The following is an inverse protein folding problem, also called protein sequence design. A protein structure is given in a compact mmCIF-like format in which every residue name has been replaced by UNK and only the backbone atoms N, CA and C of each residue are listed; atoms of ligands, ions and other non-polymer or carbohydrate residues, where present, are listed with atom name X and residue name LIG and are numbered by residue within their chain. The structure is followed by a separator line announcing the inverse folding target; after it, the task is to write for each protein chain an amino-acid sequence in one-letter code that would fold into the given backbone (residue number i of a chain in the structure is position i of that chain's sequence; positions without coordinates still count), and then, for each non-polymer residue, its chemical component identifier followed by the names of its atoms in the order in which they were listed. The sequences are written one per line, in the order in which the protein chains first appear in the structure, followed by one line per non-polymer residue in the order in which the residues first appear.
data_IF_588053575980
#
_entry.id   IF_588053575980
#
_cell.length_a   1.000
_cell.length_b   1.000
_cell.length_c   1.000
_cell.angle_alpha   90.00
_cell.angle_beta   90.00
_cell.angle_gamma   90.00
#
_symmetry.space_group_name_H-M   'P 1'
#
loop_
_entity.id
_entity.type
_entity.pdbx_description
1 polymer ?
#
# COMPACT_ATOMS: atom_id res chain seq x y z
N UNK A 1 -18.19 -23.14 8.26
CA UNK A 1 -17.28 -24.14 9.16
C UNK A 1 -15.42 -23.83 9.32
N UNK A 2 -14.98 -22.96 8.03
CA UNK A 2 -13.48 -22.88 7.83
C UNK A 2 -13.73 -21.39 7.89
N UNK A 3 -14.75 -20.42 8.64
CA UNK A 3 -14.43 -18.95 8.86
C UNK A 3 -13.30 -18.36 8.21
N UNK A 4 -13.69 -18.60 7.00
CA UNK A 4 -12.85 -18.20 5.75
C UNK A 4 -13.72 -16.53 5.15
N UNK A 5 -14.23 -16.16 5.73
CA UNK A 5 -15.18 -14.99 5.34
C UNK A 5 -15.89 -14.30 6.70
N UNK A 6 -14.92 -13.12 6.75
CA UNK A 6 -15.47 -12.02 8.20
C UNK A 6 -15.39 -10.81 7.68
N UNK A 7 -16.55 -9.95 8.40
CA UNK A 7 -16.37 -8.25 8.62
C UNK A 7 -15.29 -7.81 8.48
N UNK A 8 -15.03 -6.73 7.94
CA UNK A 8 -13.56 -5.81 8.16
C UNK A 8 -13.85 -4.67 7.42
N UNK A 9 -13.44 -3.68 8.05
CA UNK A 9 -13.34 -2.26 6.97
C UNK A 9 -12.51 -2.08 5.84
N UNK A 10 -12.46 -1.58 4.80
CA UNK A 10 -11.53 -1.62 3.41
C UNK A 10 -12.57 -0.45 2.85
N UNK A 11 -10.67 0.04 2.27
CA UNK A 11 -11.22 1.16 0.92
C UNK A 11 -11.81 0.79 0.30
N UNK A 12 -13.26 0.82 -0.48
CA UNK A 12 -13.99 0.75 -1.39
C UNK A 12 -13.57 2.20 -2.72
N UNK A 13 -14.30 1.89 -3.84
CA UNK A 13 -15.06 2.69 -4.49
C UNK A 13 -16.59 3.41 -4.47
N UNK A 14 -16.77 4.00 -3.94
CA UNK A 14 -18.04 4.58 -3.39
C UNK A 14 -18.50 5.50 -4.69
N UNK A 15 -19.94 5.40 -5.23
CA UNK A 15 -20.33 6.18 -5.91
C UNK A 15 -21.72 5.98 -5.88
N UNK A 16 -21.76 8.00 -4.79
CA UNK A 16 -22.80 8.14 -4.39
C UNK A 16 -24.02 8.31 -5.48
N UNK A 17 -24.11 8.53 -6.32
CA UNK A 17 -25.01 8.54 -7.28
C UNK A 17 -25.68 7.25 -7.27
N UNK A 18 -24.81 6.49 -7.77
CA UNK A 18 -25.29 5.17 -8.19
C UNK A 18 -25.81 3.88 -6.91
N UNK A 19 -25.53 4.77 -5.86
CA UNK A 19 -25.73 4.10 -4.42
C UNK A 19 -25.07 2.64 -4.22
N UNK A 20 -23.73 2.65 -5.02
CA UNK A 20 -22.90 1.17 -4.57
C UNK A 20 -21.32 1.35 -4.76
N UNK A 21 -20.94 0.33 -4.47
CA UNK A 21 -19.25 0.32 -4.11
C UNK A 21 -19.67 -0.30 -5.94
N UNK A 22 -18.13 0.22 -6.57
CA UNK A 22 -17.58 -0.30 -7.77
C UNK A 22 -16.31 -0.91 -7.60
N UNK A 23 -16.50 -2.07 -8.71
CA UNK A 23 -14.68 -2.86 -9.05
C UNK A 23 -13.69 -1.37 -9.52
N UNK A 24 -12.58 -1.84 -9.51
CA UNK A 24 -11.18 -1.23 -9.94
C UNK A 24 -11.80 -0.76 -11.43
N UNK A 25 -12.12 -2.12 -12.27
CA UNK A 25 -12.28 -1.78 -13.81
C UNK A 25 -13.57 -0.55 -13.69
N UNK A 26 -14.65 -0.45 -13.19
CA UNK A 26 -15.83 -0.02 -13.17
C UNK A 26 -15.15 1.63 -13.16
N UNK A 27 -14.19 1.85 -12.97
CA UNK A 27 -13.87 3.41 -12.47
C UNK A 27 -12.63 4.05 -13.70
N UNK A 28 -12.74 4.81 -14.21
CA UNK A 28 -12.07 5.33 -15.33
C UNK A 28 -11.93 6.80 -15.35
N UNK A 29 -10.86 7.31 -14.72
CA UNK A 29 -10.68 8.96 -14.57
C UNK A 29 -11.15 9.46 -13.36
N UNK A 30 -11.44 8.53 -12.18
CA UNK A 30 -12.47 8.63 -11.44
C UNK A 30 -13.83 9.01 -11.13
N UNK A 31 -14.54 9.09 -12.38
CA UNK A 31 -15.74 8.19 -12.69
C UNK A 31 -15.98 7.56 -13.26
N UNK A 32 -17.36 6.75 -12.35
CA UNK A 32 -17.88 5.52 -12.95
C UNK A 32 -17.96 5.06 -14.67
N UNK A 33 -17.92 4.04 -15.35
CA UNK A 33 -17.84 3.68 -16.62
C UNK A 33 -19.24 3.49 -16.51
N UNK A 34 -20.28 3.66 -15.64
CA UNK A 34 -21.83 3.77 -15.82
C UNK A 34 -22.18 5.62 -15.56
N UNK A 35 -22.71 5.86 -16.31
CA UNK A 35 -23.29 7.24 -16.28
C UNK A 35 -22.15 8.36 -15.94
N UNK A 36 -20.84 8.11 -15.60
CA UNK A 36 -19.67 9.10 -15.64
C UNK A 36 -19.65 9.91 -14.08
N UNK A 37 -20.58 9.05 -13.14
CA UNK A 37 -20.33 9.63 -11.91
C UNK A 37 -18.92 9.58 -11.17
N UNK A 38 -18.96 10.67 -10.40
CA UNK A 38 -17.63 10.77 -9.61
C UNK A 38 -18.11 9.81 -8.42
N UNK A 39 -16.66 9.00 -8.39
CA UNK A 39 -16.71 8.20 -7.50
C UNK A 39 -15.28 8.60 -6.38
N UNK A 40 -15.74 8.21 -5.61
CA UNK A 40 -14.92 8.49 -3.84
C UNK A 40 -14.49 7.42 -3.27
N UNK A 41 -12.96 7.22 -3.23
CA UNK A 41 -12.80 6.06 -1.93
C UNK A 41 -13.27 6.64 0.13
N UNK A 42 -13.74 5.52 0.19
CA UNK A 42 -14.80 5.59 1.63
C UNK A 42 -14.27 4.06 1.97
N UNK A 43 -13.81 4.18 3.53
CA UNK A 43 -13.84 3.38 4.52
C UNK A 43 -15.32 2.59 4.30
N UNK A 44 -15.30 1.48 4.32
CA UNK A 44 -16.67 0.64 4.33
C UNK A 44 -16.36 -0.60 5.11
N UNK A 45 -17.66 -0.97 6.07
CA UNK A 45 -17.81 -2.76 6.67
C UNK A 45 -17.91 -3.35 5.53
N UNK A 46 -16.90 -4.31 4.56
CA UNK A 46 -17.71 -5.05 3.61
C UNK A 46 -16.76 -6.39 4.21
N UNK A 47 -17.60 -7.64 3.29
CA UNK A 47 -17.35 -8.69 3.47
C UNK A 47 -15.69 -9.12 2.76
N UNK A 48 -14.54 -9.41 3.43
CA UNK A 48 -13.52 -9.99 3.37
C UNK A 48 -13.46 -11.59 2.89
N UNK A 49 -12.85 -12.34 2.25
CA UNK A 49 -12.42 -13.50 2.25
C UNK A 49 -10.75 -13.76 2.39
N UNK A 50 -10.50 -14.88 3.28
CA UNK A 50 -9.00 -15.45 3.89
C UNK A 50 -8.09 -15.86 2.36
N UNK A 51 -8.05 -15.32 1.03
CA UNK A 51 -7.76 -15.71 -0.21
C UNK A 51 -6.52 -16.37 0.32
N UNK A 52 -5.39 -15.94 0.99
CA UNK A 52 -4.11 -16.49 1.44
C UNK A 52 -4.49 -17.65 2.45
N UNK A 53 -5.50 -18.17 2.73
CA UNK A 53 -5.51 -19.22 4.26
C UNK A 53 -5.05 -20.65 3.08
N UNK A 54 -4.82 -21.05 1.96
CA UNK A 54 -4.30 -21.95 1.46
C UNK A 54 -3.49 -21.48 0.26
N UNK A 55 -2.63 -20.77 0.64
CA UNK A 55 -1.35 -20.35 -0.28
C UNK A 55 -0.26 -21.44 -0.22
N UNK A 56 0.17 -21.46 1.09
CA UNK A 56 1.01 -22.26 1.26
C UNK A 56 0.89 -23.61 0.79
N UNK A 57 -0.52 -24.42 0.93
CA UNK A 57 -0.87 -25.76 0.71
C UNK A 57 -1.31 -25.62 -1.20
N UNK A 58 -1.45 -24.68 -1.58
CA UNK A 58 -1.39 -24.33 -3.16
C UNK A 58 -0.31 -24.91 -3.75
N UNK A 59 0.99 -24.18 -3.13
CA UNK A 59 2.52 -23.81 -3.71
C UNK A 59 2.66 -25.78 -3.79
N UNK A 60 2.67 -26.11 -2.34
CA UNK A 60 2.88 -27.62 -1.69
C UNK A 60 1.91 -28.60 -3.10
N UNK A 61 0.94 -28.34 -3.55
CA UNK A 61 0.19 -29.20 -4.36
C UNK A 61 0.66 -28.74 -5.57
N UNK A 62 1.72 -28.05 -6.24
CA UNK A 62 1.77 -28.26 -7.50
C UNK A 62 2.77 -29.22 -7.68
N UNK A 63 3.75 -29.79 -6.58
CA UNK A 63 4.84 -30.78 -6.78
C UNK A 63 3.95 -31.75 -7.14
N UNK A 64 2.87 -32.55 -6.82
CA UNK A 64 1.87 -33.38 -7.13
C UNK A 64 1.29 -33.86 -8.31
N UNK A 65 0.90 -32.48 -9.32
CA UNK A 65 0.81 -32.69 -10.45
C UNK A 65 1.41 -33.02 -11.65
N UNK A 66 0.77 -33.17 -12.74
CA UNK A 66 1.80 -33.28 -14.14
C UNK A 66 1.39 -32.09 -15.17
N UNK A 67 1.75 -31.28 -14.43
CA UNK A 67 1.79 -30.14 -15.37
C UNK A 67 3.54 -29.43 -15.83
N UNK A 68 3.56 -28.82 -16.70
CA UNK A 68 4.70 -28.19 -17.42
C UNK A 68 5.59 -27.25 -16.34
N UNK A 69 6.47 -27.48 -16.32
CA UNK A 69 7.98 -26.36 -15.17
C UNK A 69 7.21 -25.31 -14.96
N UNK A 70 6.58 -24.67 -16.33
CA UNK A 70 6.30 -23.24 -16.54
C UNK A 70 5.52 -22.73 -16.17
N UNK A 71 4.39 -23.56 -16.33
CA UNK A 71 3.14 -23.21 -15.46
C UNK A 71 3.65 -23.48 -13.68
N UNK A 72 3.82 -24.11 -13.52
CA UNK A 72 3.99 -24.46 -11.75
C UNK A 72 4.99 -23.22 -11.56
N UNK A 73 5.62 -22.74 -12.52
CA UNK A 73 6.48 -21.90 -11.86
C UNK A 73 5.92 -20.18 -11.87
N UNK A 74 4.75 -20.23 -13.35
CA UNK A 74 4.19 -18.90 -13.41
C UNK A 74 2.83 -18.93 -11.92
N UNK A 75 2.21 -19.81 -11.47
CA UNK A 75 1.59 -20.32 -10.53
C UNK A 75 1.78 -20.00 -9.06
N UNK A 76 3.78 -20.18 -8.70
CA UNK A 76 4.47 -20.01 -7.59
C UNK A 76 4.41 -18.85 -7.77
N UNK A 77 4.96 -17.55 -8.74
CA UNK A 77 5.35 -16.49 -8.61
C UNK A 77 4.13 -15.61 -8.47
N UNK A 78 2.91 -16.33 -9.30
CA UNK A 78 1.34 -15.75 -8.93
C UNK A 78 1.07 -15.57 -7.27
N UNK A 79 1.03 -16.65 -6.36
CA UNK A 79 0.97 -16.92 -5.06
C UNK A 79 1.49 -16.36 -4.29
N UNK A 80 3.40 -15.99 -4.88
CA UNK A 80 4.08 -14.89 -4.16
C UNK A 80 4.60 -15.07 -2.78
N UNK A 81 4.89 -16.26 -2.47
CA UNK A 81 5.42 -16.13 -1.52
C UNK A 81 6.67 -15.53 -0.88
N UNK A 82 6.80 -14.80 0.03
CA UNK A 82 8.14 -13.98 0.40
C UNK A 82 8.65 -13.59 1.59
N UNK A 83 10.04 -13.93 1.67
CA UNK A 83 10.69 -14.07 3.02
C UNK A 83 11.27 -13.01 3.23
N UNK A 84 11.18 -12.04 4.23
CA UNK A 84 11.81 -10.89 4.31
C UNK A 84 12.04 -10.50 6.13
N UNK A 85 12.12 -9.78 6.23
CA UNK A 85 12.34 -8.78 7.75
C UNK A 85 11.26 -7.39 8.07
N UNK A 86 10.89 -7.27 8.93
CA UNK A 86 10.75 -6.08 9.62
C UNK A 86 11.14 -5.41 10.76
N UNK A 87 10.96 -4.35 9.65
CA UNK A 87 12.09 -3.22 10.37
C UNK A 87 10.96 -1.94 10.78
N UNK A 88 11.67 -1.33 12.44
CA UNK A 88 10.91 -0.48 12.65
C UNK A 88 11.79 0.72 12.57
N UNK A 89 11.57 2.18 11.90
CA UNK A 89 12.20 3.34 11.81
C UNK A 89 11.85 4.29 13.24
N UNK A 90 12.20 4.65 14.01
CA UNK A 90 12.02 5.14 15.00
C UNK A 90 11.65 6.88 14.04
N UNK A 91 10.00 7.88 14.86
CA UNK A 91 10.47 9.15 13.87
C UNK A 91 10.82 10.03 15.13
N UNK A 92 11.77 10.50 14.20
CA UNK A 92 12.44 11.99 15.04
C UNK A 92 11.68 13.15 16.08
N UNK A 93 11.48 13.06 17.01
CA UNK A 93 10.61 14.28 17.98
C UNK A 93 9.34 13.58 17.83
N UNK A 94 9.38 12.02 17.82
CA UNK A 94 7.93 11.47 18.19
C UNK A 94 8.15 10.40 18.99
N UNK A 95 8.22 10.25 20.20
CA UNK A 95 8.79 9.24 20.96
C UNK A 95 8.01 7.96 20.97
N UNK A 96 6.74 7.88 20.57
CA UNK A 96 5.73 6.65 20.74
C UNK A 96 5.77 6.42 18.89
N UNK A 97 6.16 7.19 18.15
CA UNK A 97 6.00 6.65 16.75
C UNK A 97 6.92 5.59 16.17
N UNK A 98 6.40 4.97 15.32
CA UNK A 98 7.30 4.27 14.54
C UNK A 98 6.82 3.93 13.09
N UNK A 99 7.31 3.77 11.91
CA UNK A 99 7.30 3.59 10.79
C UNK A 99 7.55 2.09 10.54
N UNK A 100 6.77 1.19 10.47
CA UNK A 100 7.32 -0.32 10.43
C UNK A 100 6.68 -0.35 8.93
N UNK A 101 8.57 -1.24 8.31
CA UNK A 101 8.23 -2.04 6.84
C UNK A 101 8.86 -3.45 6.74
N UNK A 102 8.10 -3.76 5.52
CA UNK A 102 8.48 -5.37 5.26
C UNK A 102 9.56 -5.00 4.15
N UNK A 103 10.73 -5.92 4.09
CA UNK A 103 11.81 -6.26 3.35
C UNK A 103 12.04 -7.29 2.52
N UNK A 104 12.31 -7.59 2.02
CA UNK A 104 13.34 -8.82 1.31
C UNK A 104 14.38 -9.28 1.00
N UNK A 105 14.84 -7.59 1.20
CA UNK A 105 16.66 -7.06 1.14
C UNK A 105 16.79 -6.19 2.29
N UNK A 106 16.44 -6.80 3.35
CA UNK A 106 17.21 -6.02 4.80
C UNK A 106 18.76 -5.31 4.76
N UNK A 107 19.59 -6.36 3.87
CA UNK A 107 21.10 -5.94 3.77
C UNK A 107 21.18 -4.43 3.19
N UNK A 108 20.29 -3.93 2.55
CA UNK A 108 20.16 -2.89 1.69
C UNK A 108 19.83 -1.75 2.38
N UNK A 109 19.50 -1.99 4.09
CA UNK A 109 18.90 -0.65 4.86
C UNK A 109 19.94 0.10 5.24
N UNK A 110 21.48 -0.06 5.33
CA UNK A 110 22.30 0.90 5.18
C UNK A 110 22.20 1.91 3.84
N UNK A 111 21.92 1.53 2.96
CA UNK A 111 21.58 2.84 1.76
C UNK A 111 20.16 3.35 1.91
N UNK A 112 19.32 3.47 2.76
CA UNK A 112 18.16 4.17 2.83
C UNK A 112 18.03 5.45 2.98
N UNK A 113 17.76 6.17 1.59
CA UNK A 113 17.82 7.64 1.88
C UNK A 113 16.70 8.32 2.10
N UNK A 114 15.13 7.70 2.02
CA UNK A 114 14.23 8.32 2.19
C UNK A 114 13.23 7.34 2.44
N UNK A 115 12.01 7.58 3.30
CA UNK A 115 10.98 6.63 4.03
C UNK A 115 9.81 7.70 2.92
N UNK A 116 8.98 6.55 2.39
CA UNK A 116 7.88 6.87 1.43
C UNK A 116 6.83 5.78 2.43
N UNK A 117 5.56 6.84 3.11
CA UNK A 117 4.15 6.46 3.16
C UNK A 117 3.25 6.32 2.08
N UNK A 118 1.99 5.41 2.15
CA UNK A 118 1.15 5.69 1.66
C UNK A 118 -0.01 7.01 1.75
N UNK A 119 -0.12 7.79 1.08
CA UNK A 119 -1.14 9.27 1.44
C UNK A 119 -1.79 9.26 2.42
N UNK A 120 -2.94 7.97 2.49
CA UNK A 120 -3.75 7.30 3.41
C UNK A 120 -2.99 6.52 4.46
N UNK A 121 -2.21 6.53 4.62
CA UNK A 121 -1.25 6.29 6.18
C UNK A 121 -2.10 6.54 7.35
N UNK A 122 -1.73 6.11 8.45
CA UNK A 122 -2.79 6.69 9.66
C UNK A 122 -1.66 7.83 10.25
N UNK A 123 -0.55 7.21 10.06
CA UNK A 123 0.76 8.45 10.96
C UNK A 123 0.76 9.91 10.05
N UNK A 124 0.18 10.09 8.71
CA UNK A 124 0.57 11.11 7.95
C UNK A 124 0.53 12.36 8.44
N UNK A 125 -1.01 12.03 8.93
CA UNK A 125 -1.59 13.44 9.37
C UNK A 125 -1.05 13.90 10.90
N UNK A 126 -0.47 12.80 12.01
CA UNK A 126 0.43 13.01 12.99
C UNK A 126 1.84 13.55 12.84
N UNK A 127 2.26 13.10 11.52
CA UNK A 127 3.93 13.74 11.14
C UNK A 127 3.92 15.01 9.91
N UNK A 128 2.83 15.58 9.84
CA UNK A 128 3.24 16.57 8.71
C UNK A 128 2.95 17.55 9.67
N UNK A 129 3.94 18.47 9.41
CA UNK A 129 4.34 19.21 10.16
C UNK A 129 3.50 20.92 9.55
N UNK A 130 3.41 22.10 10.23
CA UNK A 130 2.71 22.93 10.08
C UNK A 130 3.00 23.35 8.52
N UNK A 131 4.30 23.46 8.16
CA UNK A 131 4.66 23.87 7.10
C UNK A 131 4.69 23.91 6.02
N UNK A 132 4.17 22.01 6.05
CA UNK A 132 3.88 20.89 4.95
C UNK A 132 2.62 20.80 4.59
N UNK A 133 1.71 21.04 5.53
CA UNK A 133 0.28 20.76 6.16
C UNK A 133 -0.67 21.00 4.38
N UNK A 134 -0.25 21.98 3.95
CA UNK A 134 -1.53 22.43 2.66
C UNK A 134 -0.92 21.58 1.61
N UNK A 135 0.22 21.77 1.46
CA UNK A 135 0.71 20.68 0.60
C UNK A 135 0.47 19.26 0.74
N UNK A 136 0.56 18.64 1.58
CA UNK A 136 0.03 17.14 2.26
C UNK A 136 -1.40 17.50 2.12
N UNK A 137 -2.24 18.13 2.16
CA UNK A 137 -3.59 17.63 2.42
C UNK A 137 -3.90 17.74 0.61
N UNK A 138 -3.49 18.60 0.14
CA UNK A 138 -3.66 18.74 -1.42
C UNK A 138 -3.14 17.33 -1.91
N UNK A 139 -2.34 16.73 -1.57
CA UNK A 139 -1.57 16.05 -2.37
C UNK A 139 -2.61 14.25 -1.67
N UNK A 140 -2.91 13.89 -0.40
CA UNK A 140 -3.31 12.89 -0.20
C UNK A 140 -4.89 12.98 -0.60
N UNK A 141 -5.63 14.53 -0.74
CA UNK A 141 -7.14 14.64 -1.46
C UNK A 141 -6.72 14.27 -3.28
N UNK A 142 -5.89 14.53 -3.50
CA UNK A 142 -5.50 14.10 -5.20
C UNK A 142 -5.63 12.46 -5.42
N UNK A 143 -4.72 12.37 -4.26
CA UNK A 143 -4.46 10.37 -4.53
C UNK A 143 -5.20 9.88 -4.11
N UNK A 144 -6.64 10.37 -3.28
CA UNK A 144 -7.90 9.83 -2.87
C UNK A 144 -8.44 9.38 -3.96
N UNK A 145 -8.25 10.50 -5.13
CA UNK A 145 -9.66 10.62 -6.15
C UNK A 145 -8.84 9.54 -7.14
N UNK A 146 -7.57 9.19 -7.38
CA UNK A 146 -7.15 7.93 -7.96
C UNK A 146 -7.64 6.85 -7.97
N UNK A 147 -7.63 5.61 -8.65
CA UNK A 147 -7.71 4.41 -8.84
C UNK A 147 -6.30 3.55 -8.46
N UNK A 148 -6.78 2.10 -7.69
CA UNK A 148 -5.54 1.89 -7.62
C UNK A 148 -4.33 1.34 -8.78
N UNK A 149 -5.38 1.19 -9.73
CA UNK A 149 -5.13 1.25 -11.02
C UNK A 149 -3.96 1.91 -12.16
N UNK A 150 -3.90 3.13 -11.61
CA UNK A 150 -3.80 4.55 -12.09
C UNK A 150 -2.07 4.83 -11.49
N UNK A 151 -2.71 4.55 -9.77
CA UNK A 151 -1.66 4.60 -9.17
C UNK A 151 -0.12 3.68 -9.34
N UNK A 152 -0.50 2.32 -9.77
CA UNK A 152 0.63 1.29 -10.09
C UNK A 152 1.09 1.38 -11.33
N UNK A 153 0.52 2.31 -12.41
CA UNK A 153 0.67 2.26 -13.76
C UNK A 153 2.16 2.93 -14.12
N UNK A 154 3.25 1.81 -14.65
CA UNK A 154 4.52 1.89 -14.50
C UNK A 154 4.59 3.01 -15.42
N UNK A 155 3.65 3.73 -16.49
CA UNK A 155 3.57 4.89 -17.42
C UNK A 155 4.17 5.79 -16.86
N UNK A 156 3.41 6.43 -15.50
CA UNK A 156 3.25 7.51 -14.87
C UNK A 156 4.47 8.83 -14.07
N UNK A 157 4.39 9.49 -14.46
CA UNK A 157 5.39 10.25 -14.09
C UNK A 157 5.29 10.34 -11.56
N UNK A 158 6.28 9.86 -11.44
CA UNK A 158 6.69 9.33 -9.83
C UNK A 158 6.28 10.41 -9.49
N UNK A 159 5.20 11.06 -8.43
CA UNK A 159 5.74 12.33 -8.04
C UNK A 159 5.51 12.05 -6.03
N UNK A 160 5.81 12.91 -4.92
CA UNK A 160 5.35 12.65 -3.62
C UNK A 160 5.67 13.72 -3.39
N UNK A 161 5.56 14.06 -1.53
CA UNK A 161 5.48 15.13 -1.57
C UNK A 161 6.14 15.02 0.48
N UNK A 162 6.47 15.95 0.26
CA UNK A 162 7.50 15.80 2.07
C UNK A 162 6.89 16.36 3.03
N UNK A 163 6.50 15.82 3.95
CA UNK A 163 5.39 15.64 5.26
C UNK A 163 6.11 16.49 6.38
N UNK A 164 7.68 16.84 5.85
CA UNK A 164 8.46 17.59 7.40
C UNK A 164 9.10 17.27 7.86
N UNK A 165 8.53 15.73 8.36
CA UNK A 165 9.34 14.62 9.12
C UNK A 165 10.40 13.75 8.88
N UNK A 166 11.29 13.38 10.10
CA UNK A 166 12.57 12.51 9.81
C UNK A 166 12.16 10.69 10.19
N UNK A 167 12.23 9.65 9.79
CA UNK A 167 13.02 8.93 10.48
C UNK A 167 13.85 8.19 10.51
N UNK A 168 14.71 7.90 11.71
CA UNK A 168 15.83 7.36 12.22
C UNK A 168 16.06 5.65 11.80
N UNK A 169 17.25 5.88 10.74
CA UNK A 169 17.56 4.60 10.20
C UNK A 169 18.23 4.00 11.82
N UNK A 170 17.71 2.49 12.10
CA UNK A 170 17.89 2.34 13.35
C UNK A 170 19.23 1.17 13.20
N UNK A 171 19.99 1.29 12.00
CA UNK A 171 21.04 0.65 12.37
C UNK A 171 22.45 0.92 11.76
N UNK A 172 22.05 2.70 11.34
CA UNK A 172 23.61 3.72 11.49
C UNK A 172 23.31 4.57 12.11
N UNK A 173 21.70 5.10 12.32
CA UNK A 173 21.25 6.21 12.91
C UNK A 173 20.91 7.28 12.61
N UNK A 174 21.00 7.43 10.82
CA UNK A 174 21.02 8.44 9.98
C UNK A 174 19.50 8.94 9.98
N UNK A 175 19.26 10.19 9.95
CA UNK A 175 17.81 10.73 9.48
C UNK A 175 17.31 10.64 8.26
N UNK A 176 16.55 9.69 7.74
CA UNK A 176 16.05 10.18 6.48
C UNK A 176 15.03 10.92 6.44
N UNK A 177 14.63 11.28 5.37
CA UNK A 177 13.19 12.23 5.19
C UNK A 177 11.97 11.69 4.82
N UNK A 178 11.26 11.67 5.52
CA UNK A 178 9.64 11.33 5.49
C UNK A 178 8.62 11.58 4.26
N UNK A 179 8.46 11.31 3.54
CA UNK A 179 7.17 11.58 2.08
C UNK A 179 6.41 10.85 1.96
N UNK A 180 5.40 11.29 1.51
CA UNK A 180 4.13 10.33 0.88
C UNK A 180 4.01 10.40 -0.75
N UNK A 181 3.86 9.65 -1.31
CA UNK A 181 3.32 8.76 -2.50
C UNK A 181 2.65 7.93 -3.14
N UNK A 182 1.80 8.48 -3.84
CA UNK A 182 0.75 7.68 -4.48
C UNK A 182 0.91 6.47 -5.18
N UNK A 183 2.18 5.92 -5.22
CA UNK A 183 2.45 4.43 -5.76
C UNK A 183 2.25 3.79 -4.85
N UNK A 184 2.86 4.02 -3.45
CA UNK A 184 2.78 3.28 -2.10
C UNK A 184 1.15 2.85 -1.47
N UNK A 185 0.49 1.97 -1.86
CA UNK A 185 -0.65 1.47 -1.29
C UNK A 185 -0.78 1.54 0.42
N UNK A 186 -1.93 1.87 0.99
CA UNK A 186 -2.09 1.25 2.60
C UNK A 186 -2.23 -0.24 2.95
N UNK A 187 -3.47 -0.54 1.48
CA UNK A 187 -3.57 -2.05 1.71
C UNK A 187 -2.57 -3.36 1.42
N UNK A 188 -1.49 -2.70 0.89
CA UNK A 188 -0.04 -3.53 0.81
C UNK A 188 1.20 -3.41 1.58
N UNK A 189 1.13 -4.61 2.09
CA UNK A 189 2.51 -4.50 3.42
C UNK A 189 1.69 -3.51 4.33
N UNK A 190 2.66 -2.74 4.82
CA UNK A 190 2.79 -2.01 5.55
C UNK A 190 2.03 -0.61 5.68
N UNK A 191 1.71 -0.22 4.21
CA UNK A 191 1.80 1.13 3.93
C UNK A 191 2.90 2.30 3.73
N UNK A 192 4.28 1.28 4.22
CA UNK A 192 5.29 2.09 4.06
C UNK A 192 6.37 1.45 3.43
N UNK A 193 7.51 2.11 2.67
CA UNK A 193 8.62 1.78 2.40
C UNK A 193 9.81 2.62 2.36
N UNK A 194 11.21 1.52 2.64
CA UNK A 194 12.39 2.33 2.47
C UNK A 194 12.76 2.35 1.31
N UNK A 195 13.37 3.84 0.47
CA UNK A 195 14.02 3.95 -0.37
C UNK A 195 15.51 3.71 -0.26
N UNK A 196 16.02 2.89 -1.63
CA UNK A 196 17.33 2.68 -1.68
C UNK A 196 17.71 3.02 -3.11
N UNK A 197 18.28 4.17 -3.79
CA UNK A 197 18.36 4.47 -4.63
C UNK A 197 19.25 3.43 -5.29
#
# INVERSE_FOLDING_TARGET
KYRLTYPGEAYVNWCPALGSVLSNDEVKDGVSERGGHRVERKLMNQWNMRITAYADRLIEGLDGIDWPDSIKEQQRNWIGRSVGASVRFAVDGHDQAFIEVFTTRVDTIYGATFMVLAPEHELVEQLTTDKQRTEVDAYTRWAASRSEIDRMAETKKVTGVFTGAYAINPFNGERIPIWIADYVLAGYGTGAVMAVP
#
